data_IF_233422348365
#
_entry.id   IF_233422348365
#
_cell.length_a   1.000
_cell.length_b   1.000
_cell.length_c   1.000
_cell.angle_alpha   90.00
_cell.angle_beta   90.00
_cell.angle_gamma   90.00
#
_symmetry.space_group_name_H-M   'P 1'
#
loop_
_entity.id
_entity.type
_entity.pdbx_description
1 polymer ?
#
# COMPACT_ATOMS: atom_id res chain seq x y z
N UNK A 1 -16.81 -12.45 4.35
CA UNK A 1 -16.92 -11.87 4.78
C UNK A 1 -17.50 -10.61 4.14
N UNK A 2 -17.79 -9.66 5.38
CA UNK A 2 -18.57 -8.37 4.92
C UNK A 2 -17.94 -7.50 5.70
N UNK A 3 -17.62 -6.23 4.39
CA UNK A 3 -16.72 -4.67 5.05
C UNK A 3 -17.88 -4.28 5.92
N UNK A 4 -17.10 -4.05 6.87
CA UNK A 4 -17.82 -3.37 8.84
C UNK A 4 -17.19 -1.86 8.34
N UNK A 5 -18.46 -1.45 8.18
CA UNK A 5 -17.91 0.36 7.93
C UNK A 5 -18.02 1.30 9.36
N UNK A 6 -17.59 1.61 10.17
CA UNK A 6 -17.62 2.41 10.99
C UNK A 6 -17.88 4.09 11.04
N UNK A 7 -19.04 4.73 11.44
CA UNK A 7 -18.62 6.60 11.38
C UNK A 7 -18.95 6.69 12.77
N UNK A 8 -18.20 7.82 13.01
CA UNK A 8 -17.41 8.19 14.33
C UNK A 8 -18.82 9.34 14.83
N UNK A 9 -19.87 9.71 13.92
CA UNK A 9 -20.49 10.81 13.52
C UNK A 9 -21.49 10.99 14.58
N UNK A 10 -22.17 9.97 15.69
CA UNK A 10 -23.17 9.75 16.19
C UNK A 10 -23.28 10.12 17.26
N UNK A 11 -22.72 11.57 17.61
CA UNK A 11 -22.35 12.12 18.68
C UNK A 11 -24.38 12.25 19.70
N UNK A 12 -25.14 11.55 19.76
CA UNK A 12 -26.37 11.90 20.19
C UNK A 12 -26.89 10.84 21.15
N UNK A 13 -27.42 10.48 22.29
CA UNK A 13 -27.67 9.73 23.42
C UNK A 13 -28.55 8.71 22.68
N UNK A 14 -28.16 7.46 22.72
CA UNK A 14 -29.09 6.10 23.02
C UNK A 14 -28.80 5.65 21.31
N UNK A 15 -27.88 5.46 20.39
CA UNK A 15 -27.59 4.89 19.54
C UNK A 15 -27.76 3.69 19.51
N UNK A 16 -27.78 2.15 19.24
CA UNK A 16 -27.21 0.90 19.48
C UNK A 16 -26.10 1.24 18.52
N UNK A 17 -25.15 0.45 18.67
CA UNK A 17 -23.50 0.24 18.06
C UNK A 17 -24.11 -1.25 17.21
N UNK A 18 -25.01 -1.07 15.82
CA UNK A 18 -25.32 -2.04 15.41
C UNK A 18 -24.59 -2.34 13.83
N UNK A 19 -23.77 -3.35 12.95
CA UNK A 19 -23.33 -3.04 12.20
C UNK A 19 -24.63 -3.53 11.20
N UNK A 20 -24.68 -2.55 10.01
CA UNK A 20 -25.28 -2.67 9.06
C UNK A 20 -25.11 -3.78 8.57
N UNK A 21 -26.42 -4.83 8.14
CA UNK A 21 -26.43 -5.75 7.16
C UNK A 21 -26.77 -6.09 5.79
N UNK A 22 -25.81 -5.79 4.96
CA UNK A 22 -26.69 -6.11 3.45
C UNK A 22 -25.36 -6.27 2.82
N UNK A 23 -25.70 -7.58 1.59
CA UNK A 23 -24.79 -8.94 1.35
C UNK A 23 -24.58 -8.33 -0.02
N UNK A 24 -23.72 -7.79 -0.68
CA UNK A 24 -23.11 -7.93 -1.79
C UNK A 24 -22.92 -9.48 -2.31
N UNK A 25 -23.13 -9.95 -3.86
CA UNK A 25 -23.35 -10.92 -4.10
C UNK A 25 -21.55 -11.52 -4.47
N UNK A 26 -21.24 -12.79 -3.83
CA UNK A 26 -19.56 -13.13 -3.87
C UNK A 26 -18.68 -13.57 -5.67
N UNK A 27 -19.98 -12.28 -6.35
CA UNK A 27 -19.17 -12.82 -7.59
C UNK A 27 -18.72 -10.76 -8.08
N UNK A 28 -18.18 -10.15 -6.64
CA UNK A 28 -17.78 -8.70 -7.34
C UNK A 28 -16.40 -9.17 -7.21
N UNK A 29 -15.58 -8.05 -7.75
CA UNK A 29 -14.37 -7.79 -7.90
C UNK A 29 -13.27 -7.25 -6.77
N UNK A 30 -13.68 -8.25 -5.91
CA UNK A 30 -13.34 -7.99 -4.40
C UNK A 30 -12.40 -8.97 -3.54
N UNK A 31 -11.44 -8.43 -2.80
CA UNK A 31 -10.61 -9.26 -2.33
C UNK A 31 -11.07 -10.95 -1.78
N UNK A 32 -10.42 -12.16 -2.14
CA UNK A 32 -10.46 -13.47 -2.12
C UNK A 32 -9.47 -14.04 -0.64
N UNK A 33 -8.73 -13.18 -0.34
CA UNK A 33 -8.01 -13.29 0.93
C UNK A 33 -7.70 -12.13 1.75
N UNK A 34 -7.28 -12.29 3.01
CA UNK A 34 -7.46 -11.54 4.25
C UNK A 34 -6.85 -10.51 3.77
N UNK A 35 -7.21 -9.27 4.01
CA UNK A 35 -6.72 -7.54 3.86
C UNK A 35 -5.73 -7.58 4.98
N UNK A 36 -4.31 -7.47 4.45
CA UNK A 36 -3.38 -7.07 5.25
C UNK A 36 -2.94 -5.49 5.61
N UNK A 37 -3.54 -4.35 4.48
CA UNK A 37 -2.68 -3.11 4.90
C UNK A 37 -4.43 -2.78 4.48
N UNK A 38 -4.55 -1.51 4.91
CA UNK A 38 -5.78 -0.17 4.54
C UNK A 38 -5.44 1.01 4.86
N UNK A 39 -5.26 2.02 3.79
CA UNK A 39 -5.24 3.80 3.77
C UNK A 39 -5.85 4.45 3.51
N UNK A 40 -6.01 5.96 3.53
CA UNK A 40 -6.51 6.81 3.11
C UNK A 40 -5.97 7.43 2.47
N UNK A 41 -5.83 7.39 1.18
CA UNK A 41 -4.63 8.07 0.39
C UNK A 41 -5.77 9.72 -0.43
N UNK A 42 -4.90 10.57 -0.64
CA UNK A 42 -4.95 12.11 -0.97
C UNK A 42 -5.25 13.28 -0.19
N UNK A 43 -6.19 14.23 -0.63
CA UNK A 43 -6.27 15.03 -0.07
C UNK A 43 -7.63 15.37 0.60
N UNK A 44 -8.26 16.51 1.47
CA UNK A 44 -9.11 16.70 2.28
C UNK A 44 -10.22 16.49 1.20
N UNK A 45 -10.24 17.41 0.00
CA UNK A 45 -11.34 17.24 -1.33
C UNK A 45 -11.17 16.37 -2.52
N UNK A 46 -10.07 15.11 -2.00
CA UNK A 46 -10.02 14.10 -3.54
C UNK A 46 -9.29 13.04 -2.30
N UNK A 47 -9.77 12.20 -1.72
CA UNK A 47 -8.55 11.60 -1.19
C UNK A 47 -9.82 10.05 -1.36
N UNK A 48 -9.45 8.78 -1.71
CA UNK A 48 -9.79 7.08 -1.84
C UNK A 48 -9.13 6.29 -0.99
N UNK A 49 -9.56 5.10 -0.43
CA UNK A 49 -9.58 4.32 0.49
C UNK A 49 -8.42 3.37 -0.25
N UNK A 50 -7.25 2.68 -0.01
CA UNK A 50 -6.42 1.97 -0.94
C UNK A 50 -6.42 0.80 0.11
N UNK A 51 -7.04 -0.36 -0.24
CA UNK A 51 -6.69 -1.65 0.15
C UNK A 51 -5.89 -3.04 -0.45
N UNK A 52 -4.69 -3.61 0.20
CA UNK A 52 -4.52 -5.09 -0.01
C UNK A 52 -4.43 -6.24 1.08
N UNK A 53 -4.39 -7.13 -0.33
CA UNK A 53 -4.91 -8.21 0.60
C UNK A 53 -3.11 -9.20 0.26
N UNK A 54 -3.82 -10.54 1.44
CA UNK A 54 -2.68 -11.05 1.50
C UNK A 54 -2.02 -11.64 -0.24
N UNK A 55 -3.06 -12.01 -0.91
CA UNK A 55 -2.67 -12.32 -2.49
C UNK A 55 -2.04 -11.78 -3.34
N UNK A 56 -1.66 -9.50 -2.55
CA UNK A 56 -1.15 -8.80 -3.65
C UNK A 56 -2.05 -8.26 -4.55
N UNK A 57 -3.32 -8.64 -3.91
CA UNK A 57 -4.21 -7.91 -4.93
C UNK A 57 -4.71 -6.13 -4.14
N UNK A 58 -4.18 -5.16 -4.88
CA UNK A 58 -4.69 -3.98 -4.73
C UNK A 58 -6.11 -3.05 -4.86
N UNK A 59 -7.07 -2.71 -3.82
CA UNK A 59 -8.03 -2.31 -4.71
C UNK A 59 -8.30 -0.81 -3.57
N UNK A 60 -8.31 -0.04 -4.68
CA UNK A 60 -9.23 1.48 -4.57
C UNK A 60 -10.96 2.10 -4.67
N UNK A 61 -10.45 2.14 -3.61
CA UNK A 61 -12.29 2.72 -3.17
C UNK A 61 -12.82 3.80 -3.19
N UNK A 62 -13.43 4.44 -3.63
CA UNK A 62 -14.07 5.99 -3.10
C UNK A 62 -15.26 5.73 -2.34
N UNK A 63 -14.39 6.92 -1.54
CA UNK A 63 -15.28 7.05 0.32
C UNK A 63 -16.96 7.39 -0.35
N UNK A 64 -17.21 7.85 -1.48
CA UNK A 64 -18.49 7.91 -1.90
C UNK A 64 -19.69 6.87 -2.16
N UNK A 65 -18.86 5.87 -2.74
CA UNK A 65 -19.37 4.48 -3.40
C UNK A 65 -18.36 3.37 -2.84
N UNK A 66 -18.76 2.45 -1.76
CA UNK A 66 -18.33 1.72 -1.11
C UNK A 66 -18.64 -0.03 -1.44
N UNK A 67 -19.54 0.11 -2.43
CA UNK A 67 -20.07 -1.09 -2.45
C UNK A 67 -19.34 -1.67 -3.54
N UNK A 68 -18.10 -0.95 -4.57
CA UNK A 68 -17.25 -2.21 -5.28
C UNK A 68 -16.17 -1.41 -5.44
N UNK A 69 -14.73 -1.53 -5.56
CA UNK A 69 -13.53 -0.98 -5.74
C UNK A 69 -13.58 -0.48 -7.31
N UNK A 70 -13.30 1.23 -7.31
CA UNK A 70 -12.92 1.76 -9.10
C UNK A 70 -12.11 1.37 -9.40
N UNK A 71 -11.10 0.92 -8.67
CA UNK A 71 -9.85 -0.42 -10.00
C UNK A 71 -9.53 -1.71 -8.81
N UNK A 72 -8.74 -2.27 -9.17
CA UNK A 72 -8.29 -3.76 -8.72
C UNK A 72 -7.12 -4.10 -9.22
N UNK A 73 -6.25 -4.62 -9.02
CA UNK A 73 -4.97 -4.70 -10.21
C UNK A 73 -4.21 -5.62 -8.95
N UNK A 74 -4.15 -6.85 -9.24
CA UNK A 74 -3.25 -8.32 -8.70
C UNK A 74 -1.53 -7.66 -9.27
N UNK A 75 -0.71 -7.81 -7.99
CA UNK A 75 0.28 -7.54 -8.51
C UNK A 75 1.25 -8.83 -8.80
N UNK A 76 2.11 -9.16 -9.41
CA UNK A 76 2.70 -10.10 -9.68
C UNK A 76 4.46 -10.13 -9.95
N UNK A 77 5.15 -10.78 -9.66
CA UNK A 77 6.52 -11.09 -10.21
C UNK A 77 6.89 -10.11 -11.67
N UNK A 78 8.17 -10.78 -12.10
CA UNK A 78 8.41 -11.14 -13.22
C UNK A 78 8.01 -11.96 -14.32
N UNK A 79 8.49 -12.91 -13.32
CA UNK A 79 7.71 -14.80 -13.74
C UNK A 79 6.23 -14.71 -13.59
N UNK A 80 5.19 -14.03 -13.73
CA UNK A 80 4.05 -13.73 -13.90
C UNK A 80 3.67 -14.45 -12.59
N UNK A 81 3.90 -14.77 -11.43
CA UNK A 81 3.87 -15.19 -9.88
C UNK A 81 3.39 -14.45 -9.10
N UNK A 82 1.82 -14.52 -8.62
CA UNK A 82 1.06 -13.44 -7.72
C UNK A 82 2.23 -13.57 -6.17
N UNK A 83 1.90 -12.04 -5.70
CA UNK A 83 2.65 -12.07 -4.72
C UNK A 83 2.00 -12.70 -3.03
N UNK A 84 2.65 -13.10 -2.31
CA UNK A 84 2.13 -13.62 -1.34
C UNK A 84 2.14 -12.64 -0.45
N UNK A 85 1.50 -11.43 0.01
CA UNK A 85 2.05 -10.19 1.13
C UNK A 85 1.72 -10.65 2.56
N UNK A 86 2.47 -10.19 3.30
CA UNK A 86 2.44 -10.18 4.40
C UNK A 86 2.40 -8.95 5.57
N UNK A 87 3.03 -8.04 5.12
CA UNK A 87 3.38 -7.08 5.36
C UNK A 87 2.86 -5.61 4.60
N UNK A 88 2.48 -4.47 4.87
CA UNK A 88 2.18 -3.43 4.35
C UNK A 88 2.69 -1.94 4.81
N UNK A 89 3.05 -1.18 3.96
CA UNK A 89 3.87 0.16 4.48
C UNK A 89 3.06 1.47 3.42
N UNK A 90 2.79 2.72 3.56
CA UNK A 90 2.41 3.70 2.83
C UNK A 90 3.61 4.06 3.19
N UNK A 91 3.83 5.08 1.83
CA UNK A 91 4.71 6.26 1.92
C UNK A 91 3.93 7.85 2.33
N UNK A 92 4.54 8.32 3.11
CA UNK A 92 4.21 9.95 3.56
C UNK A 92 4.56 10.70 2.53
N UNK A 93 5.94 10.39 1.60
CA UNK A 93 6.37 11.45 1.04
C UNK A 93 5.52 11.26 -0.66
N UNK A 94 4.74 10.04 -0.96
CA UNK A 94 4.29 9.48 -2.41
C UNK A 94 3.00 8.83 -2.03
N UNK A 95 1.92 9.45 -2.18
CA UNK A 95 0.69 9.01 -1.81
C UNK A 95 0.51 7.88 -2.77
N UNK A 96 0.83 7.26 -4.13
CA UNK A 96 0.55 6.69 -4.84
C UNK A 96 1.76 5.34 -4.30
N UNK A 97 2.65 5.55 -3.54
CA UNK A 97 3.49 4.60 -3.22
C UNK A 97 3.27 3.85 -2.42
N UNK A 98 2.84 2.17 -2.33
CA UNK A 98 3.19 1.41 -0.90
C UNK A 98 4.36 0.39 -1.74
N UNK A 99 4.33 0.20 -0.18
CA UNK A 99 5.60 -1.02 0.15
C UNK A 99 5.32 -2.02 0.64
N UNK A 100 5.68 -3.25 -0.46
CA UNK A 100 5.11 -4.74 0.37
C UNK A 100 6.43 -5.37 0.73
N UNK A 101 5.99 -6.31 1.85
CA UNK A 101 6.73 -7.25 2.54
C UNK A 101 6.09 -8.73 2.14
N UNK A 102 6.82 -9.64 1.40
CA UNK A 102 6.45 -11.08 0.91
C UNK A 102 6.56 -12.36 2.08
N UNK A 103 5.76 -13.43 1.72
CA UNK A 103 6.42 -14.60 2.75
C UNK A 103 7.78 -15.14 2.26
N UNK A 104 8.32 -14.92 0.79
CA UNK A 104 9.26 -15.29 0.74
C UNK A 104 10.74 -14.21 0.81
N UNK A 105 10.49 -13.48 1.37
CA UNK A 105 11.31 -12.29 1.91
C UNK A 105 12.13 -10.89 1.27
N UNK A 106 11.06 -10.56 0.33
CA UNK A 106 10.98 -9.62 -0.91
C UNK A 106 10.24 -8.06 -0.14
N UNK A 107 10.87 -7.44 -0.52
CA UNK A 107 10.16 -5.93 -0.04
C UNK A 107 10.13 -5.32 -1.56
N UNK A 108 9.03 -5.24 -1.67
CA UNK A 108 8.19 -4.93 -3.13
C UNK A 108 7.85 -3.46 -3.22
N UNK A 109 8.31 -2.60 -3.46
CA UNK A 109 7.92 -0.86 -3.67
C UNK A 109 6.79 -1.25 -4.88
N UNK A 110 5.20 -1.01 -4.98
CA UNK A 110 4.44 -0.30 -5.73
C UNK A 110 3.89 0.75 -5.75
N UNK A 111 4.44 1.27 -7.30
CA UNK A 111 3.47 3.05 -7.35
C UNK A 111 2.42 2.37 -8.41
N UNK A 112 1.52 3.39 -7.53
CA UNK A 112 0.20 3.17 -8.59
C UNK A 112 0.50 4.63 -9.03
N UNK A 113 0.05 4.35 -10.22
CA UNK A 113 0.42 5.30 -11.15
C UNK A 113 -1.25 5.80 -11.76
N UNK A 114 -1.87 6.74 -11.80
CA UNK A 114 -3.12 7.27 -12.84
C UNK A 114 -2.92 7.81 -14.07
N UNK A 115 -2.50 7.06 -15.27
CA UNK A 115 -2.64 7.57 -16.23
C UNK A 115 -4.11 8.34 -17.05
N UNK A 116 -3.66 9.67 -17.58
CA UNK A 116 -5.09 10.51 -17.61
C UNK A 116 -5.70 9.85 -18.37
N UNK A 117 -6.98 9.77 -17.89
CA UNK A 117 -8.38 9.18 -18.18
C UNK A 117 -8.64 7.52 -17.89
N UNK A 118 -10.12 7.92 -17.64
CA UNK A 118 -11.07 6.69 -16.72
C UNK A 118 -11.32 5.30 -17.30
N UNK A 119 -10.34 4.94 -18.68
CA UNK A 119 -10.44 3.96 -19.31
C UNK A 119 -8.99 3.59 -19.34
N UNK A 120 -7.90 3.83 -18.73
CA UNK A 120 -6.44 3.23 -19.15
C UNK A 120 -6.26 2.09 -17.69
N UNK A 121 -5.95 1.14 -17.72
CA UNK A 121 -5.42 0.21 -16.01
C UNK A 121 -4.45 0.79 -15.51
N UNK A 122 -4.37 1.30 -14.61
CA UNK A 122 -3.11 1.69 -13.40
C UNK A 122 -2.18 1.26 -14.17
N UNK A 123 -0.79 1.84 -14.04
CA UNK A 123 0.33 1.32 -14.89
C UNK A 123 1.22 0.98 -12.89
N UNK A 124 1.13 -0.10 -13.17
CA UNK A 124 2.29 -0.24 -11.80
C UNK A 124 3.61 -0.42 -12.12
N UNK A 125 4.47 0.69 -11.64
CA UNK A 125 5.81 0.40 -11.44
C UNK A 125 6.23 0.00 -10.34
N UNK A 126 6.80 -1.40 -10.71
CA UNK A 126 7.63 -2.19 -9.46
C UNK A 126 8.81 -2.21 -9.49
N UNK A 127 9.65 -2.08 -8.22
CA UNK A 127 10.67 -2.69 -7.95
C UNK A 127 10.98 -3.83 -6.65
N UNK A 128 11.27 -4.94 -6.48
CA UNK A 128 11.65 -5.79 -5.90
C UNK A 128 12.81 -6.19 -5.17
N UNK A 129 13.24 -6.11 -4.05
CA UNK A 129 14.20 -6.65 -3.61
C UNK A 129 14.40 -7.99 -2.45
N UNK A 130 15.31 -8.49 -2.62
CA UNK A 130 15.53 -9.97 -2.17
C UNK A 130 15.96 -8.99 -0.32
N UNK A 131 15.16 -8.86 0.58
CA UNK A 131 15.47 -7.94 1.55
C UNK A 131 15.97 -9.46 2.74
N UNK A 132 15.34 -10.18 2.80
CA UNK A 132 15.66 -11.15 3.69
C UNK A 132 15.25 -12.66 3.72
N UNK A 133 16.18 -13.14 4.49
CA UNK A 133 15.87 -14.93 4.02
C UNK A 133 14.29 -15.78 4.61
N UNK A 134 13.42 -15.10 5.07
CA UNK A 134 12.35 -15.32 5.18
C UNK A 134 11.41 -14.28 5.73
N UNK A 135 10.18 -14.63 5.76
CA UNK A 135 8.84 -13.45 5.72
C UNK A 135 9.01 -12.13 6.59
N UNK A 136 8.70 -11.17 5.45
CA UNK A 136 8.75 -9.57 5.97
C UNK A 136 7.21 -9.85 6.93
N UNK A 137 7.69 -9.87 8.19
CA UNK A 137 6.67 -9.57 9.30
C UNK A 137 6.14 -8.21 9.29
N UNK A 138 7.00 -7.21 8.85
CA UNK A 138 6.95 -5.86 9.68
C UNK A 138 7.75 -4.91 8.66
N UNK A 139 6.77 -3.50 8.33
CA UNK A 139 7.18 -2.83 7.50
C UNK A 139 7.00 -1.10 7.79
N UNK A 140 7.75 -0.38 8.12
CA UNK A 140 7.80 0.81 8.36
C UNK A 140 8.19 2.01 7.57
N UNK A 141 7.92 2.93 6.92
CA UNK A 141 8.06 4.08 6.35
C UNK A 141 8.11 5.36 7.36
N UNK A 142 9.56 6.22 7.14
CA UNK A 142 10.10 6.84 7.89
C UNK A 142 8.90 8.17 7.65
N UNK A 143 8.46 8.66 8.75
CA UNK A 143 7.80 10.04 8.58
C UNK A 143 8.03 11.04 8.44
N UNK A 144 8.07 11.52 6.95
CA UNK A 144 9.14 12.60 6.53
C UNK A 144 8.45 14.05 6.75
N UNK A 145 7.26 14.02 7.68
CA UNK A 145 6.47 15.18 8.21
C UNK A 145 7.05 15.58 9.24
N UNK A 146 8.21 15.39 10.02
CA UNK A 146 8.61 16.19 11.06
C UNK A 146 9.81 16.44 10.83
N UNK A 147 10.64 15.76 9.54
CA UNK A 147 11.92 16.11 9.26
C UNK A 147 11.55 18.03 8.44
N UNK A 148 10.54 18.00 7.96
CA UNK A 148 10.75 19.21 7.17
C UNK A 148 10.40 20.06 7.74
N UNK A 149 9.50 20.15 9.17
CA UNK A 149 9.23 21.02 10.26
C UNK A 149 10.76 21.87 10.51
N UNK A 150 11.47 20.39 11.09
CA UNK A 150 12.49 20.74 11.92
C UNK A 150 13.71 20.88 11.18
N UNK A 151 14.47 20.54 10.00
CA UNK A 151 16.06 21.34 9.23
C UNK A 151 15.71 22.02 8.37
N UNK A 152 16.75 22.96 8.97
CA UNK A 152 17.11 23.67 7.46
C UNK A 152 17.11 22.74 6.53
N UNK A 153 16.91 24.08 5.25
CA UNK A 153 16.68 23.18 3.86
C UNK A 153 17.82 22.86 3.50
N UNK A 154 18.96 23.53 3.89
CA UNK A 154 20.61 22.93 3.42
C UNK A 154 21.13 21.73 3.95
N UNK A 155 20.47 20.69 5.04
CA UNK A 155 21.02 19.72 5.57
C UNK A 155 20.07 18.62 5.08
N UNK A 156 19.58 18.27 3.31
CA UNK A 156 18.95 17.34 2.60
C UNK A 156 20.38 16.35 2.66
N UNK A 157 20.81 15.46 3.10
CA UNK A 157 22.20 14.55 2.94
C UNK A 157 20.75 13.21 3.16
N UNK A 158 20.20 12.90 1.74
CA UNK A 158 19.95 11.67 1.31
C UNK A 158 19.20 10.58 2.73
N UNK A 159 18.37 10.99 3.02
CA UNK A 159 17.82 10.12 4.41
C UNK A 159 16.06 10.44 4.05
N UNK A 160 15.43 10.86 3.07
CA UNK A 160 14.40 11.11 2.64
C UNK A 160 13.30 10.30 2.25
N UNK A 161 13.92 9.00 2.37
CA UNK A 161 13.23 7.94 2.29
C UNK A 161 13.69 6.67 2.72
N UNK A 162 13.00 6.54 4.06
CA UNK A 162 14.28 5.35 5.01
C UNK A 162 13.03 4.61 4.88
N UNK A 163 12.55 3.36 4.86
CA UNK A 163 12.12 1.59 5.44
C UNK A 163 12.82 0.99 5.86
N UNK A 164 12.40 0.49 7.40
CA UNK A 164 12.24 -0.58 8.36
C UNK A 164 12.02 -1.39 8.21
N UNK A 165 12.62 -2.35 8.03
CA UNK A 165 11.86 -3.94 7.41
C UNK A 165 12.38 -5.00 9.49
N UNK A 166 11.30 -5.88 9.73
CA UNK A 166 11.70 -6.77 10.11
C UNK A 166 11.06 -8.28 9.79
N UNK A 167 11.79 -9.25 9.72
CA UNK A 167 11.51 -10.59 9.70
C UNK A 167 11.38 -11.86 10.56
N UNK A 168 10.80 -13.08 10.28
CA UNK A 168 11.28 -14.32 10.86
C UNK A 168 12.56 -14.88 10.46
N UNK A 169 12.87 -14.19 9.87
CA UNK A 169 14.62 -14.87 10.34
C UNK A 169 15.47 -13.58 11.22
N UNK A 170 15.09 -13.83 12.11
CA UNK A 170 15.33 -12.58 13.11
C UNK A 170 16.14 -11.63 13.26
N UNK A 171 16.33 -11.15 11.74
CA UNK A 171 16.73 -9.75 11.52
C UNK A 171 15.79 -8.01 11.49
N UNK A 172 16.12 -7.12 12.07
CA UNK A 172 15.80 -6.19 11.33
C UNK A 172 16.96 -5.18 10.40
N UNK A 173 15.92 -4.34 9.38
CA UNK A 173 17.07 -3.89 8.37
C UNK A 173 16.53 -2.62 8.16
N UNK A 174 17.42 -1.31 8.53
CA UNK A 174 16.90 -0.63 7.83
C UNK A 174 17.58 0.34 5.92
N UNK A 175 16.63 0.35 5.23
CA UNK A 175 16.91 0.44 3.97
C UNK A 175 16.96 1.93 3.95
N UNK A 176 17.92 2.05 2.56
CA UNK A 176 17.63 3.93 1.64
C UNK A 176 16.45 3.80 0.78
N UNK A 177 15.54 4.09 0.45
CA UNK A 177 15.04 3.74 -0.79
C UNK A 177 15.14 4.65 -2.16
N UNK A 178 15.80 5.85 -1.64
CA UNK A 178 15.63 6.80 -2.69
C UNK A 178 17.00 6.61 -3.89
N UNK A 179 17.40 5.31 -3.85
CA UNK A 179 18.00 4.79 -5.48
C UNK A 179 17.47 3.73 -6.09
N UNK A 180 16.61 3.17 -5.66
CA UNK A 180 15.79 1.65 -5.43
C UNK A 180 14.67 2.02 -7.43
N UNK A 181 14.20 2.93 -7.00
CA UNK A 181 13.65 3.14 -8.47
C UNK A 181 14.45 3.86 -9.50
N UNK A 182 15.50 4.20 -9.67
CA UNK A 182 16.54 4.47 -10.51
C UNK A 182 17.36 3.14 -11.43
N UNK A 183 17.69 2.79 -10.65
CA UNK A 183 18.36 1.32 -11.13
C UNK A 183 17.71 0.41 -11.60
N UNK A 184 16.36 0.39 -11.50
CA UNK A 184 15.56 -0.50 -12.23
C UNK A 184 15.15 -0.04 -13.84
N UNK A 185 15.48 1.33 -14.33
CA UNK A 185 15.40 1.77 -15.59
C UNK A 185 16.72 1.54 -16.22
N UNK A 186 17.55 1.61 -15.66
CA UNK A 186 19.08 0.98 -16.48
C UNK A 186 18.77 -0.59 -17.07
N UNK A 187 18.10 -1.40 -16.32
CA UNK A 187 18.11 -2.82 -16.95
C UNK A 187 17.28 -2.89 -17.98
N UNK A 188 16.52 -2.46 -18.48
CA UNK A 188 15.36 -2.11 -19.22
C UNK A 188 15.60 -1.89 -20.58
N UNK A 189 16.87 -1.79 -20.91
CA UNK A 189 18.16 -0.90 -21.55
C UNK A 189 18.84 -1.93 -22.23
N UNK A 190 19.27 -2.76 -22.42
CA UNK A 190 19.95 -3.81 -22.86
C UNK A 190 19.12 -5.25 -23.74
#
# INVERSE_FOLDING_TARGET
FSPVQWSPTVGGLGGSHEPYSGSPSLASPMHTQAICGMEIVGTRNAHHVTTVSSEGKVCLWSTAQLSEPHHSVLLRDSDQKDYSISAVAFSDTDANLITLGTHDGHVVRARLDSTTGNSTPWQVTKASLLAHDGMVTALDCHPLRDIRATQKPTVRRGFDDLLASGSVDWTAKLWNMAGVDENNKIGDRE
#
